data_IF_866182852696
#
_entry.id   IF_866182852696
#
_cell.length_a   1.000
_cell.length_b   1.000
_cell.length_c   1.000
_cell.angle_alpha   90.00
_cell.angle_beta   90.00
_cell.angle_gamma   90.00
#
_symmetry.space_group_name_H-M   'P 1'
#
loop_
_entity.id
_entity.type
_entity.pdbx_description
1 polymer ?
#
# COMPACT_ATOMS: atom_id res chain seq x y z
N UNK A 1 81.55 6.73 -21.70
CA UNK A 1 80.61 6.93 -20.42
C UNK A 1 79.21 7.20 -20.94
N UNK A 2 78.62 5.82 -20.18
CA UNK A 2 77.05 5.72 -20.92
C UNK A 2 76.05 6.64 -19.08
N UNK A 3 75.38 7.56 -19.53
CA UNK A 3 74.11 8.01 -18.84
C UNK A 3 73.29 6.97 -18.29
N UNK A 4 73.07 6.65 -17.07
CA UNK A 4 71.67 5.68 -16.86
C UNK A 4 70.95 6.65 -16.39
N UNK A 5 69.70 6.67 -16.91
CA UNK A 5 68.90 7.35 -16.55
C UNK A 5 67.73 6.53 -15.86
N UNK A 6 67.60 6.89 -14.34
CA UNK A 6 66.93 6.00 -13.47
C UNK A 6 65.57 6.94 -13.50
N UNK A 7 64.63 5.93 -14.07
CA UNK A 7 63.13 6.46 -13.74
C UNK A 7 62.85 6.30 -12.32
N UNK A 8 62.46 7.49 -11.95
CA UNK A 8 61.86 7.70 -10.30
C UNK A 8 60.75 7.34 -10.39
N UNK A 9 60.39 6.06 -9.70
CA UNK A 9 59.10 5.36 -9.68
C UNK A 9 58.58 6.10 -8.01
N UNK A 10 57.83 6.89 -8.52
CA UNK A 10 56.77 7.37 -7.05
C UNK A 10 56.61 6.23 -6.61
N UNK A 11 56.61 5.70 -5.05
CA UNK A 11 55.45 5.21 -4.15
C UNK A 11 54.37 5.66 -3.93
N UNK A 12 53.33 4.48 -4.64
CA UNK A 12 51.96 4.84 -4.65
C UNK A 12 51.80 4.90 -2.35
N UNK A 13 51.39 5.76 -2.37
CA UNK A 13 51.01 5.45 -0.89
C UNK A 13 49.87 4.98 -0.47
N UNK A 14 49.53 3.63 -0.40
CA UNK A 14 48.64 2.92 0.12
C UNK A 14 47.90 3.46 1.20
N UNK A 15 48.35 3.43 2.25
CA UNK A 15 48.00 3.92 3.39
C UNK A 15 46.57 5.16 3.38
N UNK A 16 47.26 6.15 2.06
CA UNK A 16 45.97 7.64 1.62
C UNK A 16 45.06 6.61 0.64
N UNK A 17 45.20 6.25 -0.14
CA UNK A 17 44.53 5.25 -0.78
C UNK A 17 43.35 4.23 -0.22
N UNK A 18 43.72 3.46 0.99
CA UNK A 18 43.22 3.00 1.92
C UNK A 18 41.78 3.97 2.11
N UNK A 19 42.73 5.11 3.39
CA UNK A 19 41.64 6.15 3.85
C UNK A 19 40.44 6.83 3.80
N UNK A 20 41.02 7.24 2.01
CA UNK A 20 40.11 7.92 0.74
C UNK A 20 39.01 6.98 0.70
N UNK A 21 39.08 5.50 0.36
CA UNK A 21 37.87 4.27 0.28
C UNK A 21 37.26 4.05 1.29
N UNK A 22 37.82 4.19 2.69
CA UNK A 22 36.85 4.12 3.65
C UNK A 22 35.69 5.42 3.65
N UNK A 23 36.36 6.51 3.46
CA UNK A 23 35.75 7.81 3.66
C UNK A 23 34.26 7.87 2.52
N UNK A 24 34.98 7.42 1.51
CA UNK A 24 33.85 7.18 0.74
C UNK A 24 33.13 5.89 1.07
N UNK A 25 32.93 4.79 1.37
CA UNK A 25 32.77 4.43 2.02
C UNK A 25 31.59 4.53 2.88
N UNK A 26 31.88 5.20 4.30
CA UNK A 26 31.09 5.98 4.93
C UNK A 26 30.33 6.68 4.30
N UNK A 27 29.99 7.62 3.47
CA UNK A 27 29.53 8.35 3.07
C UNK A 27 28.41 7.77 2.43
N UNK A 28 28.79 6.53 1.36
CA UNK A 28 27.71 6.04 0.42
C UNK A 28 27.48 5.07 1.20
N UNK A 29 27.35 4.58 2.51
CA UNK A 29 26.61 3.18 3.17
C UNK A 29 25.84 4.42 4.44
N UNK A 30 26.35 5.66 4.61
CA UNK A 30 25.08 6.02 5.40
C UNK A 30 24.22 6.95 4.38
N UNK A 31 24.25 7.26 3.26
CA UNK A 31 23.91 7.83 2.21
C UNK A 31 22.25 6.99 1.99
N UNK A 32 23.01 5.12 1.62
CA UNK A 32 22.19 4.03 1.67
C UNK A 32 21.58 3.89 3.10
N UNK A 33 21.51 3.68 3.76
CA UNK A 33 21.10 3.78 4.91
C UNK A 33 19.85 4.55 5.38
N UNK A 34 20.03 6.00 4.41
CA UNK A 34 19.26 6.75 5.04
C UNK A 34 17.73 7.14 4.32
N UNK A 35 18.13 6.42 2.89
CA UNK A 35 17.51 6.94 2.22
C UNK A 35 16.51 4.88 1.68
N UNK A 36 17.75 3.88 1.75
CA UNK A 36 16.84 2.78 1.78
C UNK A 36 16.87 1.83 2.71
N UNK A 37 17.50 2.33 3.79
CA UNK A 37 16.80 1.61 4.92
C UNK A 37 15.38 1.31 5.42
N UNK A 38 14.98 -0.18 5.33
CA UNK A 38 13.54 -0.23 5.77
C UNK A 38 13.08 0.28 6.81
N UNK A 39 11.93 1.40 6.74
CA UNK A 39 11.83 1.86 8.04
C UNK A 39 10.61 0.90 7.99
N UNK A 40 10.22 0.61 9.56
CA UNK A 40 9.66 -0.38 10.19
C UNK A 40 7.91 0.86 9.62
N UNK A 41 7.32 -0.32 8.60
CA UNK A 41 6.48 0.39 8.09
C UNK A 41 5.16 1.63 9.40
N UNK A 42 4.86 2.71 9.48
CA UNK A 42 3.89 3.19 9.94
C UNK A 42 3.06 2.39 10.56
N UNK A 43 3.01 1.54 11.51
CA UNK A 43 1.70 0.56 12.09
C UNK A 43 0.36 1.38 12.19
N UNK A 44 -0.41 1.18 10.97
CA UNK A 44 -1.50 1.89 10.52
C UNK A 44 -1.95 2.15 11.91
N UNK A 45 -2.38 2.63 12.83
CA UNK A 45 -3.24 2.40 14.03
C UNK A 45 -4.61 2.99 13.68
N UNK A 46 -5.14 2.18 12.50
CA UNK A 46 -6.29 2.46 12.20
C UNK A 46 -7.28 2.80 13.00
N UNK A 47 -7.67 3.94 13.01
CA UNK A 47 -8.42 4.82 13.91
C UNK A 47 -9.73 3.60 14.44
N UNK A 48 -10.44 3.33 15.27
CA UNK A 48 -11.32 2.03 15.81
C UNK A 48 -12.83 2.33 14.98
N UNK A 49 -12.74 3.66 14.21
CA UNK A 49 -14.02 3.90 13.34
C UNK A 49 -14.12 2.85 12.19
N UNK A 50 -12.57 2.69 11.45
CA UNK A 50 -12.30 2.36 10.07
C UNK A 50 -12.12 0.79 10.28
N UNK A 51 -11.58 0.26 12.01
CA UNK A 51 -12.08 -1.10 12.14
C UNK A 51 -13.51 -1.75 12.03
N UNK A 52 -14.62 -0.70 12.24
CA UNK A 52 -15.69 -1.53 12.45
C UNK A 52 -15.92 -1.75 10.72
N UNK A 53 -15.25 -0.54 9.83
CA UNK A 53 -15.99 -0.85 8.16
C UNK A 53 -15.53 -2.09 7.47
N UNK A 54 -14.08 -2.64 8.54
CA UNK A 54 -13.26 -3.86 7.73
C UNK A 54 -14.31 -5.24 8.19
N UNK A 55 -14.67 -4.69 9.14
CA UNK A 55 -15.20 -5.93 10.52
C UNK A 55 -16.69 -6.31 9.00
N UNK A 56 -17.58 -4.96 8.93
CA UNK A 56 -18.54 -4.98 7.41
C UNK A 56 -18.39 -5.67 6.59
N UNK A 57 -17.40 -5.18 5.77
CA UNK A 57 -16.87 -5.23 4.79
C UNK A 57 -16.66 -7.30 4.67
N UNK A 58 -16.27 -7.70 5.66
CA UNK A 58 -16.21 -9.47 5.71
C UNK A 58 -17.35 -10.13 5.83
N UNK A 59 -17.85 -9.32 6.49
CA UNK A 59 -19.38 -10.62 6.53
C UNK A 59 -20.17 -10.67 5.48
N UNK A 60 -19.36 -11.75 4.79
CA UNK A 60 -20.48 -12.79 3.76
C UNK A 60 -21.99 -12.76 4.11
N UNK A 61 -22.95 -11.96 3.91
CA UNK A 61 -24.36 -12.39 3.75
C UNK A 61 -24.76 -12.88 2.96
N UNK A 62 -25.52 -14.31 3.06
CA UNK A 62 -26.33 -15.11 2.73
C UNK A 62 -27.69 -14.92 2.82
N UNK A 63 -28.39 -14.30 1.79
CA UNK A 63 -30.02 -14.07 1.57
C UNK A 63 -30.70 -15.60 1.82
N UNK A 64 -30.02 -16.66 1.46
CA UNK A 64 -30.81 -17.71 1.07
C UNK A 64 -30.78 -18.33 2.42
N UNK A 65 -30.06 -18.05 3.23
CA UNK A 65 -30.04 -18.65 4.93
C UNK A 65 -31.01 -18.08 5.48
N UNK A 66 -31.60 -16.30 5.39
CA UNK A 66 -32.98 -15.98 5.77
C UNK A 66 -34.22 -16.14 5.28
N UNK A 67 -34.17 -16.15 3.97
CA UNK A 67 -35.40 -16.56 3.33
C UNK A 67 -35.82 -17.86 3.32
N UNK A 68 -35.17 -18.94 3.43
CA UNK A 68 -35.33 -20.64 3.68
C UNK A 68 -35.72 -20.62 5.19
N UNK A 69 -35.34 -20.03 6.30
CA UNK A 69 -35.64 -20.20 7.67
C UNK A 69 -37.05 -20.41 7.92
N UNK A 70 -37.12 -21.43 8.68
CA UNK A 70 -38.24 -21.37 9.44
C UNK A 70 -38.85 -20.15 9.94
N UNK A 71 -38.15 -19.20 10.89
CA UNK A 71 -38.98 -18.38 11.55
C UNK A 71 -39.28 -17.23 10.23
N UNK A 72 -38.65 -17.14 8.94
CA UNK A 72 -38.89 -16.05 7.66
C UNK A 72 -40.26 -16.93 7.35
N UNK A 73 -40.27 -17.99 6.88
CA UNK A 73 -41.34 -18.69 6.49
C UNK A 73 -42.79 -18.42 7.00
N UNK A 74 -42.67 -18.57 8.53
CA UNK A 74 -44.00 -17.98 9.38
C UNK A 74 -44.61 -17.06 9.45
N UNK A 75 -43.60 -15.88 9.27
CA UNK A 75 -44.49 -14.61 9.13
C UNK A 75 -45.32 -14.28 8.03
N UNK A 76 -46.40 -13.73 8.17
CA UNK A 76 -47.20 -13.42 7.03
C UNK A 76 -46.75 -12.09 6.76
N UNK A 77 -46.65 -12.26 5.04
CA UNK A 77 -47.02 -11.09 4.45
C UNK A 77 -47.91 -10.00 4.71
N UNK A 78 -47.87 -8.96 5.14
CA UNK A 78 -48.73 -8.21 5.17
C UNK A 78 -48.42 -7.08 3.69
N UNK A 79 -47.61 -7.29 2.92
CA UNK A 79 -48.01 -6.51 2.06
C UNK A 79 -47.58 -6.88 0.69
N UNK A 80 -48.93 -6.54 -0.45
CA UNK A 80 -48.63 -7.36 -1.56
C UNK A 80 -47.36 -6.71 -2.43
N UNK A 81 -47.00 -7.37 -3.48
CA UNK A 81 -45.80 -7.63 -4.21
C UNK A 81 -45.87 -5.76 -4.64
N UNK A 82 -44.65 -5.14 -4.25
CA UNK A 82 -44.69 -3.78 -5.08
C UNK A 82 -45.00 -4.15 -6.26
N UNK A 83 -46.35 -3.54 -6.50
CA UNK A 83 -46.42 -2.38 -7.63
C UNK A 83 -45.82 -1.47 -8.46
N UNK A 84 -45.06 -2.03 -9.72
CA UNK A 84 -43.88 -0.68 -10.36
C UNK A 84 -45.51 0.06 -10.27
N UNK A 85 -45.30 1.26 -9.39
CA UNK A 85 -45.69 2.44 -9.71
C UNK A 85 -45.53 3.19 -11.28
N UNK A 86 -45.93 4.64 -11.70
CA UNK A 86 -45.61 5.06 -12.74
C UNK A 86 -44.57 5.78 -12.72
N UNK A 87 -43.30 4.84 -13.35
CA UNK A 87 -42.01 5.57 -13.29
C UNK A 87 -41.86 6.30 -14.08
N UNK A 88 -41.46 7.51 -13.88
CA UNK A 88 -41.80 9.05 -14.01
C UNK A 88 -41.14 9.34 -15.69
N UNK A 89 -41.25 10.09 -15.91
CA UNK A 89 -40.81 10.84 -17.38
C UNK A 89 -40.03 9.89 -17.96
N UNK A 90 -40.25 8.98 -19.04
CA UNK A 90 -40.11 8.66 -19.93
C UNK A 90 -37.97 8.84 -19.76
N UNK A 91 -38.38 10.20 -20.41
CA UNK A 91 -37.03 11.19 -20.49
C UNK A 91 -37.18 12.41 -19.20
N UNK A 92 -36.59 12.21 -18.20
CA UNK A 92 -36.36 13.21 -17.23
C UNK A 92 -35.97 14.88 -17.87
N UNK A 93 -35.18 14.87 -18.99
CA UNK A 93 -34.75 15.91 -19.46
C UNK A 93 -35.36 16.78 -20.44
N UNK A 94 -36.74 16.31 -20.70
CA UNK A 94 -37.97 17.13 -21.51
C UNK A 94 -38.33 18.72 -20.61
N UNK A 95 -38.24 19.62 -21.27
CA UNK A 95 -38.91 21.17 -20.38
C UNK A 95 -40.76 20.50 -20.46
N UNK A 96 -40.96 21.56 -19.41
CA UNK A 96 -42.57 21.45 -18.65
C UNK A 96 -43.34 22.38 -19.64
#
# INVERSE_FOLDING_TARGET
MAILVSEQKKPINWFAIIFVVILIALVAGGAYYLFFAPTPGIEIIVPPSLQSVTKISQVEFDPAAVVNSRAFKVLRSYTGLPSVGTLGRGNPFIGF
#
